data_IF_486141886071
#
_entry.id   IF_486141886071
#
_cell.length_a   1.000
_cell.length_b   1.000
_cell.length_c   1.000
_cell.angle_alpha   90.00
_cell.angle_beta   90.00
_cell.angle_gamma   90.00
#
_symmetry.space_group_name_H-M   'P 1'
#
loop_
_entity.id
_entity.type
_entity.pdbx_description
1 polymer ?
#
# COMPACT_ATOMS: atom_id res chain seq x y z
N UNK A 1 -10.56 -16.22 -9.28
CA UNK A 1 -11.37 -15.90 -8.60
C UNK A 1 -12.69 -15.07 -8.94
N UNK A 2 -13.97 -14.87 -8.80
CA UNK A 2 -14.84 -13.89 -8.60
C UNK A 2 -15.15 -13.64 -7.38
N UNK A 3 -15.04 -11.92 -7.27
CA UNK A 3 -15.06 -11.36 -5.82
C UNK A 3 -16.32 -11.02 -5.92
N UNK A 4 -17.17 -10.74 -4.64
CA UNK A 4 -18.45 -9.62 -4.38
C UNK A 4 -18.21 -8.73 -3.54
N UNK A 5 -18.86 -7.55 -3.85
CA UNK A 5 -18.60 -6.35 -2.76
C UNK A 5 -18.15 -6.38 -1.06
N UNK A 6 -18.35 -7.75 -0.61
CA UNK A 6 -18.02 -7.80 0.34
C UNK A 6 -16.94 -8.44 0.78
N UNK A 7 -16.28 -9.40 -0.43
CA UNK A 7 -14.89 -9.49 -0.14
C UNK A 7 -14.23 -8.31 -0.62
N UNK A 8 -14.71 -7.62 -1.19
CA UNK A 8 -13.76 -6.10 -1.52
C UNK A 8 -13.74 -5.47 -0.41
N UNK A 9 -14.96 -5.52 0.61
CA UNK A 9 -15.00 -4.63 1.79
C UNK A 9 -13.89 -5.53 2.46
N UNK A 10 -13.66 -6.41 2.66
CA UNK A 10 -12.87 -7.62 3.58
C UNK A 10 -11.22 -7.14 3.17
N UNK A 11 -11.50 -6.76 1.55
CA UNK A 11 -9.66 -6.68 1.32
C UNK A 11 -9.60 -5.24 1.72
N UNK A 12 -10.23 -4.49 1.65
CA UNK A 12 -10.22 -3.00 2.25
C UNK A 12 -9.77 -3.03 3.43
N UNK A 13 -10.94 -3.69 4.34
CA UNK A 13 -10.30 -3.91 5.89
C UNK A 13 -8.56 -4.22 6.04
N UNK A 14 -8.74 -5.73 5.14
CA UNK A 14 -7.59 -5.74 5.75
C UNK A 14 -6.09 -5.12 5.08
N UNK A 15 -6.39 -4.22 3.95
CA UNK A 15 -5.24 -3.26 4.08
C UNK A 15 -5.01 -1.89 5.11
N UNK A 16 -6.33 -1.84 5.62
CA UNK A 16 -6.17 -0.70 6.30
C UNK A 16 -6.27 -0.70 7.64
N UNK A 17 -6.48 -1.94 8.22
CA UNK A 17 -6.39 -2.56 9.62
C UNK A 17 -5.65 -4.19 10.11
N UNK A 18 -5.29 -4.48 8.69
CA UNK A 18 -4.34 -5.51 9.07
C UNK A 18 -5.83 -6.90 8.85
N UNK A 19 -5.06 -7.67 9.98
CA UNK A 19 -6.03 -8.73 10.05
C UNK A 19 -7.38 -8.49 11.35
N UNK A 20 -6.79 -7.50 12.44
CA UNK A 20 -7.67 -7.25 13.18
C UNK A 20 -8.36 -6.27 13.24
N UNK A 21 -9.37 -6.20 12.29
CA UNK A 21 -10.33 -4.84 12.41
C UNK A 21 -10.75 -4.64 13.70
N UNK A 22 -10.78 -3.86 13.94
CA UNK A 22 -11.89 -3.75 15.29
C UNK A 22 -13.34 -3.75 14.83
N UNK A 23 -14.58 -3.42 16.02
CA UNK A 23 -16.05 -4.12 16.12
C UNK A 23 -16.38 -2.49 14.73
N UNK A 24 -15.96 -1.66 15.33
CA UNK A 24 -16.14 -0.21 14.67
C UNK A 24 -16.07 -0.38 12.95
N UNK A 25 -14.69 -0.65 12.98
CA UNK A 25 -14.29 -1.28 11.01
C UNK A 25 -15.03 -1.83 10.64
N UNK A 26 -15.49 -2.93 11.33
CA UNK A 26 -16.41 -4.17 10.92
C UNK A 26 -17.83 -3.65 10.72
N UNK A 27 -18.08 -2.97 11.78
CA UNK A 27 -19.75 -1.86 11.14
C UNK A 27 -19.68 -1.13 10.14
N UNK A 28 -18.26 -0.04 10.25
CA UNK A 28 -18.18 0.57 8.44
C UNK A 28 -18.83 -0.12 7.63
N UNK A 29 -18.01 -1.54 7.45
CA UNK A 29 -17.76 -2.13 6.44
C UNK A 29 -19.30 -3.27 6.53
N UNK A 30 -20.23 -3.01 7.11
CA UNK A 30 -21.28 -3.74 7.06
C UNK A 30 -21.52 -5.27 7.22
N UNK A 31 -19.86 -5.95 8.24
CA UNK A 31 -19.70 -6.85 8.37
C UNK A 31 -19.70 -7.46 9.59
N UNK A 32 -19.89 -8.60 9.98
CA UNK A 32 -19.80 -9.19 11.10
C UNK A 32 -18.67 -9.92 11.52
N UNK A 33 -17.87 -10.40 12.64
CA UNK A 33 -16.27 -10.87 12.71
C UNK A 33 -16.35 -12.24 12.26
N UNK A 34 -17.38 -13.37 11.95
CA UNK A 34 -17.79 -14.37 11.83
C UNK A 34 -17.75 -13.97 9.87
N UNK A 35 -18.65 -13.48 9.55
CA UNK A 35 -18.20 -13.31 8.19
C UNK A 35 -16.95 -12.34 7.58
N UNK A 36 -16.33 -11.78 8.51
CA UNK A 36 -15.00 -10.87 7.61
C UNK A 36 -14.09 -12.69 7.74
N UNK A 37 -14.30 -13.26 9.11
CA UNK A 37 -13.51 -14.35 8.83
C UNK A 37 -13.54 -15.40 8.06
N UNK A 38 -14.81 -15.54 7.71
CA UNK A 38 -15.21 -16.26 6.60
C UNK A 38 -14.84 -16.34 4.97
N UNK A 39 -14.75 -14.90 4.89
CA UNK A 39 -14.82 -14.67 3.51
C UNK A 39 -13.00 -14.36 3.47
N UNK A 40 -12.42 -13.95 4.87
CA UNK A 40 -11.03 -13.75 4.55
C UNK A 40 -10.33 -15.18 4.38
N UNK A 41 -11.20 -16.40 4.92
CA UNK A 41 -10.14 -17.74 4.59
C UNK A 41 -10.50 -17.94 3.18
N UNK A 42 -12.17 -17.71 2.84
CA UNK A 42 -11.79 -17.69 0.87
C UNK A 42 -11.12 -16.97 0.23
N UNK A 43 -10.75 -15.83 0.45
CA UNK A 43 -9.76 -15.26 0.00
C UNK A 43 -8.22 -15.90 -0.20
N UNK A 44 -7.82 -16.05 1.00
CA UNK A 44 -6.49 -16.59 1.06
C UNK A 44 -6.59 -18.41 0.19
N UNK A 45 -7.92 -19.03 0.57
CA UNK A 45 -7.72 -20.28 0.08
C UNK A 45 -7.61 -20.14 -1.98
N UNK A 46 -7.88 -18.68 -2.22
CA UNK A 46 -8.01 -18.96 -3.40
C UNK A 46 -6.52 -17.83 -3.91
N UNK A 47 -5.56 -18.07 -2.60
CA UNK A 47 -4.17 -17.31 -3.32
C UNK A 47 -4.49 -15.84 -3.48
N UNK A 48 -5.98 -15.22 -3.17
CA UNK A 48 -5.99 -13.48 -3.98
C UNK A 48 -5.36 -12.49 -2.36
N UNK A 49 -5.06 -13.63 -0.81
CA UNK A 49 -4.55 -12.93 -0.19
C UNK A 49 -3.07 -13.82 0.29
N UNK A 50 -2.47 -13.82 -0.71
CA UNK A 50 -1.07 -14.73 -0.26
C UNK A 50 -0.63 -14.64 1.40
N UNK A 51 0.05 -13.96 2.14
CA UNK A 51 0.45 -14.03 3.31
C UNK A 51 -0.09 -12.48 4.14
N UNK A 52 -0.03 -12.40 5.16
CA UNK A 52 0.06 -10.95 5.88
C UNK A 52 1.66 -10.85 6.19
N UNK A 53 2.00 -9.58 6.46
CA UNK A 53 3.03 -9.04 7.09
C UNK A 53 3.33 -7.94 7.91
N UNK A 54 4.10 -7.76 8.67
CA UNK A 54 4.39 -7.06 9.58
C UNK A 54 5.53 -6.34 8.91
N UNK A 55 4.77 -4.75 8.98
CA UNK A 55 5.83 -3.62 8.82
C UNK A 55 5.98 -2.51 9.99
N UNK A 56 6.41 -1.80 9.79
CA UNK A 56 6.59 -0.57 10.88
C UNK A 56 6.84 0.57 10.46
N UNK A 57 6.14 1.54 10.99
CA UNK A 57 6.42 3.04 10.28
C UNK A 57 7.84 3.78 10.69
N UNK A 58 8.57 3.75 9.89
CA UNK A 58 9.94 4.44 9.96
C UNK A 58 10.07 5.43 10.98
N UNK A 59 9.76 6.75 10.97
CA UNK A 59 9.96 7.98 11.13
C UNK A 59 9.39 7.65 12.31
N UNK A 60 8.64 7.49 13.37
CA UNK A 60 8.25 7.34 14.69
C UNK A 60 8.34 6.36 15.52
N UNK A 61 8.96 5.09 14.67
CA UNK A 61 9.83 4.39 15.61
C UNK A 61 10.84 4.68 16.02
N UNK A 62 11.97 5.45 14.73
CA UNK A 62 13.26 5.53 14.95
C UNK A 62 13.65 7.25 15.18
N UNK A 63 12.73 8.10 14.87
CA UNK A 63 12.26 9.34 15.35
C UNK A 63 13.39 10.07 14.51
N UNK A 64 13.87 11.69 14.31
CA UNK A 64 14.61 12.09 13.45
C UNK A 64 14.00 12.53 11.92
N UNK A 65 15.12 12.87 11.68
CA UNK A 65 14.12 13.61 9.93
C UNK A 65 14.28 12.29 8.81
N UNK A 66 13.30 12.44 8.01
CA UNK A 66 13.13 11.20 7.33
C UNK A 66 12.36 11.96 5.80
N UNK A 67 12.66 11.20 4.78
CA UNK A 67 11.66 11.41 3.47
C UNK A 67 11.10 9.89 3.02
N UNK A 68 9.79 9.94 2.69
CA UNK A 68 9.08 9.14 2.14
C UNK A 68 9.05 9.23 0.73
N UNK A 69 9.85 8.45 -0.23
CA UNK A 69 9.83 8.27 -1.42
C UNK A 69 9.40 6.84 -2.44
N UNK A 70 9.02 7.13 -3.65
CA UNK A 70 8.90 6.44 -4.24
C UNK A 70 10.04 6.53 -5.33
N UNK A 71 9.99 4.90 -5.82
CA UNK A 71 10.50 4.82 -7.36
C UNK A 71 9.49 4.34 -8.27
N UNK A 72 9.04 4.98 -9.89
CA UNK A 72 8.94 4.16 -10.48
C UNK A 72 9.71 3.79 -11.59
N UNK A 73 9.63 2.80 -12.18
CA UNK A 73 10.85 2.34 -13.11
C UNK A 73 10.34 1.10 -13.88
N UNK A 74 11.22 1.09 -15.29
CA UNK A 74 10.67 0.35 -15.82
C UNK A 74 12.04 -0.94 -15.90
N UNK A 75 11.85 -2.02 -16.63
CA UNK A 75 13.02 -2.77 -15.96
C UNK A 75 12.46 -4.14 -17.21
N UNK A 76 13.24 -4.72 -18.00
CA UNK A 76 13.41 -6.06 -18.33
C UNK A 76 12.52 -7.08 -17.14
N UNK A 77 13.76 -7.45 -16.48
CA UNK A 77 13.17 -8.10 -15.19
C UNK A 77 12.99 -7.30 -13.76
N UNK A 78 11.80 -7.35 -14.03
CA UNK A 78 11.00 -6.39 -12.66
C UNK A 78 11.43 -7.20 -11.46
N UNK A 79 10.94 -8.02 -11.57
CA UNK A 79 12.00 -8.95 -10.22
C UNK A 79 13.13 -9.09 -9.36
N UNK A 80 13.98 -9.26 -10.73
CA UNK A 80 15.25 -8.80 -10.17
C UNK A 80 15.60 -7.75 -9.99
N UNK A 81 15.33 -6.54 -10.57
CA UNK A 81 15.15 -5.30 -10.46
C UNK A 81 14.64 -4.92 -9.05
N UNK A 82 13.97 -5.10 -8.58
CA UNK A 82 13.40 -5.09 -7.10
C UNK A 82 13.90 -6.00 -5.86
N UNK A 83 14.45 -7.11 -6.16
CA UNK A 83 15.65 -7.59 -5.15
C UNK A 83 16.99 -7.03 -4.97
N UNK A 84 17.28 -6.29 -6.47
CA UNK A 84 18.73 -5.55 -5.99
C UNK A 84 18.34 -4.33 -4.97
N UNK A 85 17.27 -3.46 -5.46
CA UNK A 85 16.71 -2.40 -4.66
C UNK A 85 16.48 -2.34 -3.51
N UNK A 86 15.79 -3.92 -3.18
CA UNK A 86 15.16 -3.67 -1.59
C UNK A 86 16.70 -4.42 -0.85
N UNK A 87 17.37 -4.68 -1.15
CA UNK A 87 18.90 -5.31 -0.83
C UNK A 87 19.73 -3.70 -0.57
N UNK A 88 19.29 -2.95 -1.11
CA UNK A 88 20.37 -1.29 -0.71
C UNK A 88 20.09 -0.41 -0.71
N UNK A 89 18.58 -0.47 -0.77
CA UNK A 89 17.68 0.64 -0.24
C UNK A 89 17.26 0.49 0.94
N UNK A 90 17.71 1.05 1.65
CA UNK A 90 16.92 1.32 3.44
C UNK A 90 16.06 1.56 3.10
N UNK A 91 14.91 0.34 4.09
CA UNK A 91 13.22 0.88 4.80
C UNK A 91 12.62 0.67 3.18
N UNK A 92 13.02 0.11 2.32
CA UNK A 92 11.53 -0.02 1.10
C UNK A 92 10.83 -0.95 2.21
N UNK A 93 9.04 -0.31 2.12
CA UNK A 93 8.15 -0.75 2.45
C UNK A 93 7.54 -1.51 1.61
N UNK A 94 6.82 -1.32 0.50
CA UNK A 94 6.48 -1.71 -0.44
C UNK A 94 6.65 -2.06 -2.08
N UNK A 95 6.66 -3.03 -2.74
CA UNK A 95 6.78 -3.08 -4.00
C UNK A 95 5.58 -3.88 -4.75
N UNK A 96 5.51 -3.16 -5.72
CA UNK A 96 4.78 -3.19 -6.85
C UNK A 96 4.65 -3.91 -8.25
N UNK A 97 3.92 -4.18 -8.70
CA UNK A 97 4.40 -4.91 -9.88
C UNK A 97 3.45 -4.13 -10.99
N UNK A 98 3.36 -3.90 -11.81
CA UNK A 98 2.90 -3.09 -12.79
C UNK A 98 2.48 -3.75 -13.65
N UNK A 99 1.72 -3.94 -15.00
CA UNK A 99 1.43 -4.17 -16.28
C UNK A 99 0.12 -2.73 -16.66
N UNK A 100 0.22 -3.12 -18.24
CA UNK A 100 -0.68 -2.07 -19.16
C UNK A 100 -0.73 -1.22 -19.99
N UNK A 101 0.62 -0.82 -20.17
CA UNK A 101 1.67 -0.12 -21.18
C UNK A 101 2.28 -1.39 -22.20
N UNK A 102 2.91 -0.35 -23.15
CA UNK A 102 3.84 -1.16 -24.47
C UNK A 102 5.10 -0.73 -23.23
N UNK A 103 5.91 -1.61 -23.66
CA UNK A 103 7.52 -1.59 -23.44
C UNK A 103 7.87 -0.03 -23.23
N UNK A 104 8.34 0.50 -22.24
CA UNK A 104 9.38 1.71 -21.73
C UNK A 104 7.70 2.99 -21.88
N UNK A 105 7.35 2.65 -22.18
CA UNK A 105 5.74 3.73 -22.04
C UNK A 105 5.52 4.25 -20.88
N UNK A 106 5.79 3.09 -19.53
CA UNK A 106 5.28 3.55 -18.42
C UNK A 106 5.83 2.43 -16.97
N UNK A 107 6.27 2.44 -15.77
CA UNK A 107 6.52 1.53 -14.91
C UNK A 107 6.36 0.36 -14.94
N UNK A 108 6.74 -0.91 -15.05
CA UNK A 108 6.42 -2.08 -14.91
C UNK A 108 6.65 -2.26 -13.29
N UNK A 109 7.24 -1.90 -12.89
CA UNK A 109 8.25 -1.78 -11.17
C UNK A 109 7.80 -0.32 -10.55
N UNK A 110 7.09 -0.23 -9.10
CA UNK A 110 7.16 0.51 -8.20
C UNK A 110 7.66 0.14 -7.06
N UNK A 111 8.11 1.10 -5.95
CA UNK A 111 8.86 0.42 -4.34
C UNK A 111 8.52 1.71 -3.73
N UNK A 112 8.37 1.72 -2.56
CA UNK A 112 7.97 2.98 -1.32
C UNK A 112 9.00 2.62 -0.19
N UNK A 113 10.03 3.98 -0.02
CA UNK A 113 10.51 3.20 0.64
C UNK A 113 11.04 4.83 1.21
N UNK A 114 11.87 4.47 2.76
CA UNK A 114 12.14 5.86 3.73
C UNK A 114 13.46 5.85 3.70
N UNK A 115 14.26 6.97 3.74
CA UNK A 115 15.39 7.42 3.73
C UNK A 115 16.12 8.93 4.54
N UNK A 116 16.91 8.73 5.19
CA UNK A 116 17.16 9.78 5.82
C UNK A 116 18.00 10.97 4.81
N UNK A 117 19.10 10.11 3.93
CA UNK A 117 19.72 10.76 2.56
C UNK A 117 19.17 10.42 1.67
N UNK A 118 18.51 11.18 1.33
CA UNK A 118 17.44 10.85 0.45
C UNK A 118 17.95 11.01 -1.24
N UNK A 119 19.03 11.99 -1.02
CA UNK A 119 20.14 11.96 -2.81
C UNK A 119 20.81 11.19 -2.25
N UNK A 120 21.30 10.51 -1.71
CA UNK A 120 22.00 8.86 -1.63
C UNK A 120 21.56 8.24 -2.37
N UNK A 121 20.41 8.20 -1.71
CA UNK A 121 19.43 6.66 -2.08
C UNK A 121 19.00 7.42 -4.25
N UNK A 122 18.45 8.11 -4.48
CA UNK A 122 18.22 8.63 -5.38
C UNK A 122 19.51 8.93 -6.43
N UNK A 123 21.05 9.16 -6.10
CA UNK A 123 22.03 8.49 -6.95
C UNK A 123 22.13 6.93 -7.57
N UNK A 124 22.14 6.06 -5.98
CA UNK A 124 22.05 4.92 -6.01
C UNK A 124 21.41 4.03 -7.30
N UNK A 125 19.93 4.65 -6.61
CA UNK A 125 18.75 4.11 -8.05
C UNK A 125 18.78 4.45 -9.46
N UNK A 126 19.36 5.79 -9.82
CA UNK A 126 20.05 6.00 -11.02
C UNK A 126 21.40 5.72 -11.62
N UNK A 127 22.12 4.86 -10.85
CA UNK A 127 22.74 3.62 -11.22
C UNK A 127 22.69 2.98 -11.00
N UNK A 128 21.29 1.77 -10.58
CA UNK A 128 21.19 0.48 -10.80
C UNK A 128 21.37 0.06 -11.58
N UNK A 129 21.58 -1.37 -12.34
CA UNK A 129 21.54 -2.26 -13.06
C UNK A 129 20.33 -2.58 -13.54
N UNK A 130 20.18 -2.91 -14.96
CA UNK A 130 18.48 -3.78 -15.19
C UNK A 130 17.46 -2.71 -14.75
N UNK A 131 17.83 -1.32 -14.83
CA UNK A 131 16.56 -0.45 -14.60
C UNK A 131 17.31 0.79 -16.17
N UNK A 132 16.27 0.57 -17.03
CA UNK A 132 15.97 1.26 -18.38
C UNK A 132 15.65 2.68 -18.33
N UNK A 133 14.57 2.52 -17.14
CA UNK A 133 13.84 3.80 -17.16
C UNK A 133 13.78 3.85 -15.71
N UNK A 134 13.93 4.91 -15.18
CA UNK A 134 13.72 5.58 -13.40
C UNK A 134 13.29 6.64 -13.13
N UNK A 135 11.97 6.84 -12.21
CA UNK A 135 12.18 8.09 -11.55
C UNK A 135 11.95 8.16 -10.28
N UNK A 136 12.46 9.40 -9.61
CA UNK A 136 12.36 9.29 -8.16
C UNK A 136 11.49 10.08 -7.29
N UNK A 137 10.56 10.28 -6.52
CA UNK A 137 9.87 11.06 -5.95
C UNK A 137 9.85 11.22 -4.64
N UNK A 138 9.92 12.60 -4.00
CA UNK A 138 9.93 12.84 -2.88
C UNK A 138 8.40 13.25 -2.59
N UNK A 139 7.67 11.92 -1.74
CA UNK A 139 6.69 12.18 -1.09
C UNK A 139 5.92 12.55 -0.16
N UNK A 140 7.04 12.88 0.60
CA UNK A 140 7.09 13.81 1.85
C UNK A 140 8.43 13.50 3.12
N UNK A 141 7.97 14.60 4.09
CA UNK A 141 8.92 14.61 5.19
C UNK A 141 7.95 14.62 6.40
N UNK A 142 8.95 13.59 6.89
CA UNK A 142 8.60 13.52 8.48
C UNK A 142 9.82 13.88 9.47
N UNK A 143 9.38 14.47 10.33
CA UNK A 143 10.09 14.77 11.37
C UNK A 143 9.47 14.65 12.91
N UNK A 144 9.99 13.98 13.25
CA UNK A 144 9.94 12.86 14.97
C UNK A 144 11.05 13.34 15.81
N UNK A 145 10.76 14.45 16.46
CA UNK A 145 11.83 14.81 17.91
C UNK A 145 12.18 13.91 18.40
N UNK A 146 12.00 12.64 18.93
CA UNK A 146 11.63 11.86 19.34
C UNK A 146 11.18 10.42 18.92
N UNK A 147 11.78 9.18 19.10
CA UNK A 147 11.80 7.85 18.49
C UNK A 147 10.55 7.70 19.99
N UNK A 148 9.37 7.02 19.19
CA UNK A 148 7.97 6.64 20.37
C UNK A 148 8.76 5.48 20.95
N UNK A 149 8.93 5.51 22.50
CA UNK A 149 9.39 4.56 23.18
C UNK A 149 7.98 2.95 23.41
N UNK A 150 8.61 2.02 22.75
CA UNK A 150 8.21 0.82 22.69
C UNK A 150 8.76 0.04 23.78
N UNK A 151 7.75 -0.24 25.21
CA UNK A 151 7.58 -1.46 26.43
C UNK A 151 8.12 -2.55 25.87
N UNK A 152 9.18 -3.39 26.76
CA UNK A 152 9.49 -4.87 26.42
C UNK A 152 8.55 -5.48 25.67
N UNK A 153 7.08 -5.41 26.18
CA UNK A 153 5.94 -5.91 26.46
C UNK A 153 5.60 -6.13 24.48
N UNK A 154 5.55 -4.78 24.06
CA UNK A 154 4.91 -4.34 22.51
C UNK A 154 6.31 -4.75 21.78
N UNK A 155 7.99 -5.03 22.33
CA UNK A 155 9.13 -5.15 21.55
C UNK A 155 8.55 -6.59 21.22
N UNK A 156 8.21 -7.55 22.32
CA UNK A 156 8.22 -9.16 22.18
C UNK A 156 6.36 -9.03 21.15
N UNK A 157 5.55 -8.78 21.38
CA UNK A 157 4.57 -8.86 20.96
C UNK A 157 4.61 -8.20 19.27
N UNK A 158 5.64 -7.56 18.79
CA UNK A 158 5.78 -7.23 17.72
C UNK A 158 7.10 -8.04 17.36
N UNK A 159 7.49 -8.70 17.77
CA UNK A 159 8.56 -9.67 17.09
C UNK A 159 7.57 -10.90 16.97
N UNK A 160 6.57 -11.43 17.86
CA UNK A 160 5.77 -12.58 17.57
C UNK A 160 5.18 -11.83 16.27
N UNK A 161 4.57 -11.15 16.09
CA UNK A 161 3.80 -11.22 15.06
C UNK A 161 4.24 -10.88 13.80
N UNK A 162 5.77 -9.95 13.57
CA UNK A 162 6.79 -10.44 12.93
C UNK A 162 6.97 -11.71 12.47
N UNK A 163 7.58 -12.74 13.44
CA UNK A 163 7.56 -13.81 13.25
C UNK A 163 6.03 -14.74 12.53
N UNK A 164 5.11 -15.03 12.88
CA UNK A 164 4.07 -15.61 12.48
C UNK A 164 2.93 -14.27 12.61
N UNK A 165 2.50 -13.74 11.51
CA UNK A 165 1.74 -12.58 11.19
C UNK A 165 0.30 -13.01 11.17
N UNK A 166 0.52 -14.55 10.30
CA UNK A 166 -0.98 -15.11 11.01
C UNK A 166 -1.85 -15.00 12.01
N UNK A 167 -0.72 -15.34 12.89
CA UNK A 167 -1.61 -15.44 14.76
C UNK A 167 -2.87 -14.60 15.07
N UNK A 168 -3.55 -15.72 15.51
CA UNK A 168 -4.60 -14.96 16.30
C UNK A 168 -4.23 -14.71 17.62
N UNK A 169 -5.30 -13.51 18.23
CA UNK A 169 -5.02 -13.09 18.89
C UNK A 169 -5.05 -13.61 20.37
N UNK A 170 -5.56 -14.95 20.29
CA UNK A 170 -5.64 -15.79 21.50
C UNK A 170 -4.31 -16.35 21.31
N UNK A 171 -3.68 -16.88 20.74
CA UNK A 171 -2.38 -17.67 20.45
C UNK A 171 -1.39 -16.61 20.30
N UNK A 172 -1.16 -15.32 19.90
CA UNK A 172 -0.42 -14.46 20.64
C UNK A 172 -0.74 -14.05 22.17
N UNK A 173 -1.88 -14.32 22.68
CA UNK A 173 -1.95 -14.13 24.53
C UNK A 173 -1.73 -15.37 24.99
N UNK A 174 -1.31 -16.53 24.40
CA UNK A 174 -0.98 -17.73 24.99
C UNK A 174 0.44 -17.71 25.28
N UNK A 175 1.26 -17.49 23.75
CA UNK A 175 2.25 -17.20 23.73
C UNK A 175 3.16 -16.15 24.74
N UNK A 176 2.43 -15.04 25.00
CA UNK A 176 2.45 -14.10 25.86
C UNK A 176 2.72 -14.41 27.56
N UNK A 177 1.59 -15.35 28.17
CA UNK A 177 1.66 -15.31 29.14
C UNK A 177 0.52 -14.24 29.48
N UNK A 178 -0.56 -13.34 28.27
CA UNK A 178 -1.35 -12.67 28.42
C UNK A 178 -2.51 -12.44 27.76
N UNK A 179 -3.69 -11.85 28.68
CA UNK A 179 -5.10 -12.06 27.88
C UNK A 179 -4.96 -11.71 26.62
N UNK A 180 -6.11 -12.05 25.82
CA UNK A 180 -6.63 -11.64 24.06
C UNK A 180 -6.95 -10.23 24.58
N UNK A 181 -7.73 -9.67 25.59
CA UNK A 181 -7.82 -8.43 25.87
C UNK A 181 -6.90 -7.43 26.19
N UNK A 182 -5.68 -8.01 26.21
CA UNK A 182 -4.28 -7.26 26.89
C UNK A 182 -3.92 -6.97 25.69
N UNK A 183 -3.95 -8.04 24.62
CA UNK A 183 -3.33 -8.00 23.79
C UNK A 183 -4.06 -7.14 22.16
N UNK A 184 -5.44 -7.15 22.49
CA UNK A 184 -5.91 -6.52 21.46
C UNK A 184 -5.76 -5.27 21.98
N UNK A 185 -5.91 -4.30 23.28
CA UNK A 185 -5.16 -3.13 23.68
C UNK A 185 -4.12 -2.57 23.31
N UNK A 186 -3.15 -3.61 23.44
CA UNK A 186 -1.92 -2.95 22.89
C UNK A 186 -1.91 -3.11 21.51
N UNK A 187 -2.54 -4.06 20.50
CA UNK A 187 -2.55 -3.28 19.11
C UNK A 187 -3.78 -2.65 18.84
N UNK A 188 -4.35 -1.94 18.94
CA UNK A 188 -4.79 -0.91 18.97
C UNK A 188 -4.04 0.52 19.38
N UNK A 189 -3.63 0.36 20.09
CA UNK A 189 -2.13 1.66 20.66
C UNK A 189 -1.38 1.36 19.38
N UNK A 190 -0.63 0.10 18.83
CA UNK A 190 0.35 0.38 18.06
C UNK A 190 -0.09 0.58 16.43
N UNK A 191 -1.27 -0.10 16.25
CA UNK A 191 -1.65 0.41 14.83
C UNK A 191 -2.13 1.53 14.97
N UNK A 192 -2.52 2.47 15.73
CA UNK A 192 -2.83 3.73 15.96
C UNK A 192 -4.16 3.25 15.47
N UNK A 193 -4.96 4.72 15.47
CA UNK A 193 -6.32 5.12 14.82
C UNK A 193 -6.55 6.45 14.14
N UNK A 194 -7.82 6.41 13.25
CA UNK A 194 -8.04 7.24 13.02
C UNK A 194 -7.26 8.56 13.08
N UNK A 195 -8.17 8.57 14.59
CA UNK A 195 -7.68 9.85 15.10
C UNK A 195 -6.22 10.30 15.14
N UNK A 196 -5.49 9.10 15.63
CA UNK A 196 -3.72 8.88 15.92
C UNK A 196 -3.43 8.34 14.27
N UNK A 197 -2.53 8.70 13.78
CA UNK A 197 -2.15 8.15 12.51
C UNK A 197 -0.93 8.12 12.82
N UNK A 198 -0.04 7.84 14.16
CA UNK A 198 0.88 8.09 14.72
C UNK A 198 1.53 6.61 15.16
N UNK A 199 0.71 5.38 14.78
CA UNK A 199 0.59 3.73 14.85
C UNK A 199 2.48 3.21 14.05
N UNK A 200 2.61 2.44 14.99
CA UNK A 200 4.08 2.43 14.52
C UNK A 200 4.30 0.56 13.70
N UNK A 201 2.98 0.02 14.20
CA UNK A 201 2.47 -1.50 13.28
C UNK A 201 1.38 -1.54 12.36
N UNK A 202 2.25 -1.92 11.35
CA UNK A 202 1.32 -2.22 10.29
C UNK A 202 1.19 -3.77 9.79
N UNK A 203 -0.28 -4.32 9.76
CA UNK A 203 0.08 -5.63 9.60
C UNK A 203 -0.79 -5.42 7.75
N UNK A 204 -0.30 -5.83 6.97
CA UNK A 204 -0.65 -5.71 5.35
C UNK A 204 -0.48 -6.80 4.75
N UNK A 205 -1.49 -7.35 3.95
CA UNK A 205 -1.89 -8.47 3.23
C UNK A 205 -0.97 -8.30 1.55
N UNK A 206 -0.18 -9.24 1.32
CA UNK A 206 0.04 -9.45 -0.14
C UNK A 206 -1.15 -9.65 -0.91
N UNK A 207 -1.24 -8.77 -1.42
CA UNK A 207 -2.43 -8.96 -2.94
C UNK A 207 -2.38 -9.89 -3.96
N UNK A 208 -2.84 -10.21 -4.42
CA UNK A 208 -2.40 -10.97 -6.03
C UNK A 208 -3.50 -10.91 -6.45
N UNK A 209 -3.91 -9.77 -7.23
CA UNK A 209 -4.77 -9.47 -7.99
C UNK A 209 -4.84 -10.07 -9.64
N UNK A 210 -3.77 -10.32 -10.07
CA UNK A 210 -4.05 -11.68 -10.84
C UNK A 210 -4.33 -12.84 -11.00
N UNK A 211 -4.76 -13.58 -9.21
CA UNK A 211 -5.79 -14.45 -9.27
C UNK A 211 -7.73 -14.15 -9.18
N UNK A 212 -7.65 -12.66 -9.30
CA UNK A 212 -9.21 -12.16 -9.65
C UNK A 212 -9.40 -11.51 -10.40
N UNK A 213 -10.71 -12.22 -11.45
CA UNK A 213 -10.98 -12.24 -12.86
C UNK A 213 -12.54 -10.74 -12.73
N UNK A 214 -12.97 -10.75 -11.83
CA UNK A 214 -14.12 -9.77 -12.22
C UNK A 214 -13.65 -8.00 -11.32
N UNK A 215 -12.57 -7.92 -10.53
CA UNK A 215 -12.10 -6.90 -10.08
C UNK A 215 -10.36 -6.63 -9.75
N UNK A 216 -10.20 -5.38 -9.65
CA UNK A 216 -8.97 -5.00 -10.02
C UNK A 216 -8.53 -3.70 -9.42
N UNK A 217 -7.44 -3.57 -9.13
CA UNK A 217 -6.72 -1.89 -8.97
C UNK A 217 -5.79 -0.96 -10.19
N UNK A 218 -6.45 -0.04 -10.48
CA UNK A 218 -6.01 0.46 -11.84
C UNK A 218 -5.53 1.75 -11.47
N UNK A 219 -4.33 2.10 -11.83
CA UNK A 219 -3.82 3.47 -12.47
C UNK A 219 -4.39 4.07 -13.48
N UNK A 220 -4.52 4.90 -13.67
CA UNK A 220 -4.72 6.10 -15.20
C UNK A 220 -3.75 7.43 -15.30
N UNK A 221 -3.27 7.32 -16.10
CA UNK A 221 -2.25 8.05 -16.33
C UNK A 221 -2.77 9.18 -17.38
N UNK A 222 -3.09 10.24 -16.45
CA UNK A 222 -3.86 11.54 -17.43
C UNK A 222 -2.75 13.31 -18.05
N UNK A 223 -2.96 13.14 -19.10
CA UNK A 223 -2.65 14.12 -19.67
C UNK A 223 -3.50 15.24 -19.11
N UNK A 224 -3.13 16.52 -18.52
CA UNK A 224 -3.68 17.62 -18.07
C UNK A 224 -2.83 18.74 -18.07
N UNK A 225 -3.61 20.04 -18.30
CA UNK A 225 -3.15 20.78 -18.09
C UNK A 225 -3.64 21.81 -16.61
N UNK A 226 -4.52 20.89 -16.03
CA UNK A 226 -4.85 21.27 -14.75
C UNK A 226 -3.76 21.23 -13.30
N UNK A 227 -3.77 21.66 -12.11
CA UNK A 227 -3.37 21.91 -10.94
C UNK A 227 -3.48 20.43 -10.36
N UNK A 228 -2.62 19.54 -9.77
CA UNK A 228 -3.84 18.67 -8.79
C UNK A 228 -4.06 18.74 -8.05
N UNK A 229 -4.51 20.06 -7.19
CA UNK A 229 -5.49 20.47 -6.40
C UNK A 229 -6.81 20.54 -7.04
N UNK A 230 -7.09 21.26 -8.89
CA UNK A 230 -7.85 21.29 -9.32
C UNK A 230 -8.34 19.98 -9.51
N UNK A 231 -7.73 19.33 -10.25
CA UNK A 231 -8.07 17.83 -10.65
C UNK A 231 -8.66 17.18 -9.38
N UNK A 232 -8.25 17.23 -8.41
CA UNK A 232 -8.54 16.35 -7.13
C UNK A 232 -10.36 16.95 -7.22
N UNK A 233 -10.43 18.44 -7.12
CA UNK A 233 -11.92 18.79 -7.43
C UNK A 233 -12.56 18.73 -8.11
N UNK A 234 -12.08 18.26 -9.31
CA UNK A 234 -12.88 17.80 -10.34
C UNK A 234 -13.29 16.56 -10.49
N UNK A 235 -12.37 15.91 -10.02
CA UNK A 235 -12.82 13.93 -9.57
C UNK A 235 -13.67 14.04 -8.47
N UNK A 236 -13.75 15.13 -7.77
CA UNK A 236 -14.52 15.13 -5.92
C UNK A 236 -15.75 15.18 -6.45
N UNK A 237 -15.52 16.67 -7.54
CA UNK A 237 -17.49 17.34 -7.92
C UNK A 237 -18.48 16.31 -8.57
N UNK A 238 -17.66 15.37 -9.70
CA UNK A 238 -18.49 14.62 -10.43
C UNK A 238 -18.45 13.00 -9.99
N UNK A 239 -17.95 13.31 -8.77
CA UNK A 239 -17.90 11.76 -7.67
C UNK A 239 -19.00 11.44 -6.98
N UNK A 240 -19.75 12.61 -6.80
CA UNK A 240 -20.56 13.13 -5.44
C UNK A 240 -21.84 11.92 -5.34
N UNK A 241 -21.90 11.39 -6.82
CA UNK A 241 -23.25 10.23 -6.85
C UNK A 241 -22.46 8.77 -7.16
N UNK A 242 -21.29 8.50 -7.08
CA UNK A 242 -20.52 7.06 -7.21
C UNK A 242 -19.58 7.09 -6.20
N UNK A 243 -19.73 5.96 -5.10
CA UNK A 243 -18.97 5.89 -3.47
C UNK A 243 -17.65 5.09 -4.03
N UNK A 244 -17.31 4.60 -5.17
CA UNK A 244 -16.21 4.34 -5.78
C UNK A 244 -15.38 5.40 -6.84
N UNK A 245 -14.76 6.86 -5.53
CA UNK A 245 -13.65 7.72 -6.62
C UNK A 245 -12.75 7.03 -6.69
N UNK A 246 -12.22 8.43 -7.90
CA UNK A 246 -11.13 8.10 -7.66
C UNK A 246 -9.89 9.08 -7.24
N UNK A 247 -8.76 8.50 -6.70
CA UNK A 247 -7.96 8.86 -5.75
C UNK A 247 -6.49 9.54 -6.39
N UNK A 248 -6.34 10.95 -6.17
CA UNK A 248 -5.43 11.12 -6.48
C UNK A 248 -3.90 10.20 -5.77
N UNK A 249 -3.17 9.67 -6.70
CA UNK A 249 -1.99 8.72 -6.30
C UNK A 249 -0.67 9.62 -5.61
N UNK A 250 -0.29 10.75 -6.38
CA UNK A 250 1.09 11.71 -5.93
C UNK A 250 0.40 13.35 -6.32
N UNK A 251 1.13 14.01 -5.62
CA UNK A 251 0.70 15.32 -5.05
C UNK A 251 1.16 15.98 -6.78
N UNK A 252 1.69 15.41 -7.60
CA UNK A 252 2.40 16.11 -8.37
C UNK A 252 2.38 15.37 -10.37
N UNK A 253 3.23 16.15 -11.06
CA UNK A 253 2.73 15.07 -12.47
C UNK A 253 4.11 14.18 -12.27
N UNK A 254 3.78 13.16 -13.29
CA UNK A 254 5.30 12.12 -13.15
C UNK A 254 5.38 12.02 -14.89
N UNK A 255 6.36 10.87 -14.96
CA UNK A 255 6.81 10.85 -16.29
C UNK A 255 7.21 11.85 -17.10
N UNK A 256 8.31 12.55 -16.74
CA UNK A 256 8.77 13.88 -17.13
C UNK A 256 8.01 15.48 -17.25
N UNK A 257 7.13 14.99 -16.24
CA UNK A 257 6.30 16.09 -15.64
C UNK A 257 4.70 16.09 -16.65
N UNK A 258 4.89 15.14 -17.23
CA UNK A 258 3.66 14.53 -18.17
C UNK A 258 2.24 14.27 -17.67
N UNK A 259 2.34 13.41 -17.15
CA UNK A 259 1.17 12.48 -16.66
C UNK A 259 0.61 12.67 -14.79
N UNK A 260 -0.39 13.15 -14.64
CA UNK A 260 -0.87 12.63 -13.57
C UNK A 260 -1.43 11.46 -13.18
N UNK A 261 -1.26 10.92 -11.99
CA UNK A 261 -1.80 9.65 -11.70
C UNK A 261 -2.68 9.74 -10.71
N UNK A 262 -4.14 9.08 -11.11
CA UNK A 262 -5.21 8.62 -10.70
C UNK A 262 -5.71 7.16 -10.09
N UNK A 263 -6.08 6.61 -9.24
CA UNK A 263 -6.13 5.09 -9.12
C UNK A 263 -7.82 5.13 -8.76
N UNK A 264 -7.91 3.96 -8.98
CA UNK A 264 -9.09 2.88 -8.73
C UNK A 264 -9.67 2.06 -8.62
N UNK A 265 -10.63 1.30 -7.98
CA UNK A 265 -10.95 0.39 -8.32
C UNK A 265 -12.02 0.09 -9.19
N UNK A 266 -11.67 -1.13 -9.72
CA UNK A 266 -12.80 -1.27 -11.01
C UNK A 266 -13.30 -2.70 -11.30
N UNK A 267 -14.76 -2.70 -11.36
CA UNK A 267 -15.80 -4.01 -11.30
C UNK A 267 -15.45 -4.63 -13.07
N UNK A 268 -14.52 -4.88 -13.48
CA UNK A 268 -14.08 -5.46 -14.95
C UNK A 268 -14.30 -4.43 -15.62
N UNK A 269 -13.79 -5.19 -17.05
CA UNK A 269 -13.50 -4.66 -18.36
C UNK A 269 -14.69 -3.29 -18.75
N UNK A 270 -15.80 -3.60 -18.58
CA UNK A 270 -17.24 -2.42 -18.68
C UNK A 270 -16.77 -1.45 -18.01
N UNK A 271 -16.41 -1.69 -16.58
CA UNK A 271 -16.28 -0.68 -15.63
C UNK A 271 -15.10 0.71 -15.85
N UNK A 272 -14.24 -0.49 -16.80
CA UNK A 272 -13.02 0.09 -17.08
C UNK A 272 -13.16 0.85 -17.86
N UNK A 273 -13.94 0.79 -19.05
CA UNK A 273 -13.70 1.51 -19.94
C UNK A 273 -14.86 3.04 -19.59
N UNK A 274 -15.75 2.52 -18.91
CA UNK A 274 -16.82 3.77 -18.44
C UNK A 274 -15.89 4.61 -17.57
N UNK A 275 -14.89 4.64 -16.83
CA UNK A 275 -14.25 5.31 -16.09
C UNK A 275 -13.30 6.11 -16.70
N UNK A 276 -12.82 5.28 -17.86
CA UNK A 276 -12.30 6.02 -19.37
C UNK A 276 -12.61 7.15 -19.97
N UNK A 277 -13.61 6.56 -20.14
CA UNK A 277 -14.85 7.72 -21.11
C UNK A 277 -15.07 8.47 -20.23
N UNK A 278 -15.75 8.43 -18.71
CA UNK A 278 -15.83 9.62 -17.52
C UNK A 278 -14.64 10.88 -17.67
N UNK A 279 -13.64 9.93 -17.23
CA UNK A 279 -12.18 11.16 -17.26
C UNK A 279 -11.74 11.88 -18.56
N UNK A 280 -11.93 11.63 -19.45
CA UNK A 280 -11.63 11.89 -20.89
C UNK A 280 -12.89 12.79 -21.10
N UNK A 281 -14.16 12.47 -20.52
CA UNK A 281 -15.26 13.52 -20.65
C UNK A 281 -15.26 15.11 -19.94
N UNK A 282 -14.30 14.96 -18.85
CA UNK A 282 -13.72 15.94 -18.21
C UNK A 282 -12.99 16.93 -18.82
N UNK A 283 -13.41 18.36 -18.90
CA UNK A 283 -12.28 18.97 -19.47
C UNK A 283 -11.13 19.30 -19.32
N UNK A 284 -9.97 18.79 -20.38
CA UNK A 284 -8.92 19.43 -20.51
C UNK A 284 -8.31 18.48 -19.66
N UNK A 285 -9.05 17.21 -19.82
CA UNK A 285 -8.26 15.73 -19.07
C UNK A 285 -8.46 14.86 -20.54
N UNK A 286 -7.39 14.05 -20.46
CA UNK A 286 -6.88 12.63 -21.61
C UNK A 286 -6.17 11.44 -20.63
N UNK A 287 -7.01 10.46 -20.65
CA UNK A 287 -6.42 9.53 -20.19
C UNK A 287 -5.26 8.89 -21.55
N UNK A 288 -3.98 8.68 -20.86
CA UNK A 288 -2.35 8.61 -21.71
C UNK A 288 -2.79 6.99 -21.90
N UNK A 289 -3.11 6.36 -20.98
CA UNK A 289 -2.68 4.61 -20.67
C UNK A 289 -3.28 4.68 -19.19
N UNK A 290 -3.35 3.01 -19.23
CA UNK A 290 -3.90 2.49 -17.73
C UNK A 290 -2.88 1.44 -17.39
N UNK A 291 -2.41 1.47 -15.82
CA UNK A 291 -1.59 0.78 -15.46
C UNK A 291 -2.76 -0.40 -14.53
N UNK A 292 -2.16 -1.45 -14.56
CA UNK A 292 -2.68 -2.37 -13.83
C UNK A 292 -2.05 -2.89 -12.69
N UNK A 293 -2.25 -3.32 -11.46
CA UNK A 293 -1.62 -3.23 -9.97
C UNK A 293 -1.53 -5.01 -9.86
N UNK A 294 -0.46 -5.99 -10.68
CA UNK A 294 -0.85 -7.04 -10.77
C UNK A 294 -0.44 -7.63 -9.65
N UNK A 295 0.69 -7.17 -8.34
CA UNK A 295 0.86 -7.78 -7.23
C UNK A 295 1.67 -6.50 -6.59
N UNK A 296 0.85 -6.45 -4.96
CA UNK A 296 1.99 -5.65 -4.07
C UNK A 296 2.18 -6.51 -3.43
N UNK A 297 3.72 -6.50 -3.04
CA UNK A 297 4.60 -7.20 -1.90
C UNK A 297 4.77 -6.18 -0.95
N UNK A 298 5.05 -6.45 0.50
CA UNK A 298 5.53 -5.67 1.53
C UNK A 298 6.90 -6.50 1.86
N UNK A 299 7.74 -5.48 2.01
CA UNK A 299 9.26 -5.95 2.56
C UNK A 299 9.05 -5.73 3.81
N UNK A 300 9.46 -6.59 4.63
CA UNK A 300 9.84 -6.85 5.37
C UNK A 300 11.23 -7.64 6.13
N UNK A 301 11.92 -7.56 4.84
CA UNK A 301 13.33 -7.68 5.49
C UNK A 301 14.30 -6.86 6.66
N UNK A 302 13.74 -6.01 6.49
CA UNK A 302 14.60 -5.20 7.37
C UNK A 302 13.95 -4.53 9.11
N UNK A 303 12.80 -4.97 8.94
CA UNK A 303 11.90 -5.06 10.36
C UNK A 303 12.36 -6.62 11.19
N UNK A 304 13.17 -7.04 10.73
CA UNK A 304 13.39 -8.49 11.41
C UNK A 304 14.89 -7.82 12.78
N UNK A 305 15.23 -7.04 11.96
CA UNK A 305 16.74 -5.92 12.80
C UNK A 305 16.33 -4.84 13.80
N UNK A 306 14.78 -4.24 12.95
CA UNK A 306 14.70 -3.32 14.44
C UNK A 306 14.05 -3.86 15.53
N UNK A 307 14.01 -5.25 15.82
CA UNK A 307 13.16 -5.79 16.84
C UNK A 307 13.87 -6.84 17.47
N UNK A 308 15.06 -7.36 16.84
CA UNK A 308 15.72 -8.27 17.36
C UNK A 308 16.69 -7.69 18.42
N UNK A 309 16.83 -6.06 18.56
CA UNK A 309 17.87 -5.70 19.71
C UNK A 309 17.28 -5.54 21.19
#
# INVERSE_FOLDING_TARGET
MILEKADVAVLRLTQASGRFPSETHLAQAELTAEQFETRLHRLRAANVVAAFHVTLAVPPLLGGDWVFGAVLAYAQDPLRAANLLTKKLPFVTETIFNSGLPDGLGPNLSLLFYSRDFDSSVRFIQGAPGLEYQEVYRLGDYSFPMALPLSNDERLLIRLLVNNPDSDITAVGAALGQSPTWVRTKLDRLLGNELNRSGVLRIQPDVNWSEVSNFGHFHFLIETGHRPEQLARLLQSDAADRPESFQLVLGGKLFRNRYVQVEADVWGIGDLMDRVMLLNQLAGIRVAGVLWNRAVRVNTSWVRGLVSG
#
